data_IF_088117603390
#
_entry.id   IF_088117603390
#
_cell.length_a   1.000
_cell.length_b   1.000
_cell.length_c   1.000
_cell.angle_alpha   90.00
_cell.angle_beta   90.00
_cell.angle_gamma   90.00
#
_symmetry.space_group_name_H-M   'P 1'
#
loop_
_entity.id
_entity.type
_entity.pdbx_description
1 polymer ?
#
# COMPACT_ATOMS: atom_id res chain seq x y z
N UNK A 1 8.31 -8.26 17.44
CA UNK A 1 6.77 -8.86 17.69
C UNK A 1 6.20 -7.43 16.61
N UNK A 2 5.48 -7.92 15.53
CA UNK A 2 4.79 -7.25 14.34
C UNK A 2 3.24 -6.77 15.23
N UNK A 3 3.00 -4.91 14.86
CA UNK A 3 1.89 -4.22 15.35
C UNK A 3 0.50 -4.91 14.99
N UNK A 4 0.37 -6.38 14.53
CA UNK A 4 -0.72 -7.14 14.61
C UNK A 4 -1.51 -7.13 13.24
N UNK A 5 -1.30 -5.73 12.48
CA UNK A 5 -1.78 -5.39 11.51
C UNK A 5 -1.41 -6.95 10.28
N UNK A 6 -2.20 -7.99 10.13
CA UNK A 6 -1.87 -9.04 9.11
C UNK A 6 -2.84 -7.89 7.74
N UNK A 7 -3.35 -9.53 6.82
CA UNK A 7 -4.19 -9.13 5.43
C UNK A 7 -5.53 -8.04 5.81
N UNK A 8 -6.25 -8.56 7.13
CA UNK A 8 -7.17 -7.67 7.12
C UNK A 8 -7.08 -6.47 7.97
N UNK A 9 -6.09 -6.20 8.63
CA UNK A 9 -5.32 -4.60 8.93
C UNK A 9 -5.51 -3.92 7.64
N UNK A 10 -4.51 -4.74 6.43
CA UNK A 10 -4.10 -3.77 5.34
C UNK A 10 -5.12 -3.53 4.49
N UNK A 11 -6.66 -4.13 4.41
CA UNK A 11 -7.65 -3.83 4.03
C UNK A 11 -8.64 -2.75 4.61
N UNK A 12 -8.45 -2.41 5.41
CA UNK A 12 -8.57 -1.32 6.31
C UNK A 12 -8.05 0.09 5.79
N UNK A 13 -6.36 -0.01 5.80
CA UNK A 13 -5.94 0.55 5.17
C UNK A 13 -5.91 0.69 3.71
N UNK A 14 -6.21 0.15 2.89
CA UNK A 14 -6.93 0.13 1.54
C UNK A 14 -8.21 1.39 1.46
N UNK A 15 -9.01 0.61 1.87
CA UNK A 15 -10.32 1.61 1.99
C UNK A 15 -10.37 2.88 2.92
N UNK A 16 -9.22 3.23 3.18
CA UNK A 16 -8.81 4.02 3.94
C UNK A 16 -8.28 5.38 2.88
N UNK A 17 -7.30 4.56 2.16
CA UNK A 17 -6.61 5.14 1.02
C UNK A 17 -7.25 6.05 0.20
N UNK A 18 -8.08 5.00 -0.62
CA UNK A 18 -9.46 5.39 -1.54
C UNK A 18 -9.93 6.94 -1.16
N UNK A 19 -9.89 7.26 -0.12
CA UNK A 19 -10.94 8.55 0.65
C UNK A 19 -9.31 9.32 0.89
N UNK A 20 -8.37 9.03 0.84
CA UNK A 20 -7.52 9.77 1.42
C UNK A 20 -6.33 10.73 0.57
N UNK A 21 -6.40 11.71 0.39
CA UNK A 21 -6.51 13.30 -0.41
C UNK A 21 -4.75 13.81 -0.16
N UNK A 22 -4.41 13.25 1.07
CA UNK A 22 -3.43 14.41 2.08
C UNK A 22 -2.08 13.50 2.06
N UNK A 23 -2.41 12.01 2.48
CA UNK A 23 -0.93 11.21 2.96
C UNK A 23 0.07 10.48 1.94
N UNK A 24 1.38 11.41 2.00
CA UNK A 24 2.52 10.99 0.79
C UNK A 24 2.88 9.84 1.17
N UNK A 25 3.12 9.58 2.51
CA UNK A 25 3.65 8.08 2.87
C UNK A 25 3.03 7.82 4.09
N UNK A 26 3.26 6.07 3.72
CA UNK A 26 2.27 4.91 4.45
C UNK A 26 3.59 4.04 5.29
N UNK A 27 3.71 3.95 6.20
CA UNK A 27 4.76 2.67 6.81
C UNK A 27 4.19 1.64 7.70
N UNK A 28 4.27 0.75 6.89
CA UNK A 28 3.40 -0.58 7.57
C UNK A 28 4.64 -1.55 7.74
N UNK A 29 6.09 -1.17 7.64
CA UNK A 29 6.84 -2.58 7.70
C UNK A 29 7.17 -3.44 8.56
N UNK A 30 6.85 -2.86 9.85
CA UNK A 30 6.70 -4.04 10.93
C UNK A 30 5.69 -4.56 10.89
N UNK A 31 4.57 -4.92 10.36
CA UNK A 31 3.39 -5.66 10.33
C UNK A 31 4.04 -7.17 9.11
N UNK A 32 2.51 -7.90 9.64
CA UNK A 32 2.63 -9.39 8.87
C UNK A 32 1.76 -9.46 7.62
N UNK A 33 1.83 -8.04 6.79
CA UNK A 33 0.80 -8.10 5.63
C UNK A 33 1.47 -9.20 4.71
N UNK A 34 0.40 -10.28 3.87
CA UNK A 34 1.30 -10.81 3.38
C UNK A 34 0.50 -10.30 1.86
N UNK A 35 0.62 -11.66 0.67
CA UNK A 35 0.05 -11.47 -0.57
C UNK A 35 -1.00 -10.27 -0.60
N UNK A 36 -2.40 -10.96 0.52
CA UNK A 36 -3.55 -10.59 0.13
C UNK A 36 -3.65 -9.74 0.85
N UNK A 37 -2.91 -9.43 1.67
CA UNK A 37 -3.15 -7.38 1.98
C UNK A 37 -2.39 -6.78 1.60
N UNK A 38 -1.41 -7.11 0.29
CA UNK A 38 -0.92 -6.28 -0.74
C UNK A 38 -1.55 -6.33 -1.61
N UNK A 39 -2.60 -7.07 -2.15
CA UNK A 39 -3.31 -7.13 -2.86
C UNK A 39 -4.44 -5.78 -2.83
N UNK A 40 -5.26 -6.06 -1.53
CA UNK A 40 -6.04 -5.06 -1.05
C UNK A 40 -5.32 -3.24 -1.14
N UNK A 41 -4.17 -3.23 -0.53
CA UNK A 41 -3.35 -1.76 -0.32
C UNK A 41 -3.43 -2.00 -2.00
N UNK A 42 -3.12 -2.16 -2.96
CA UNK A 42 -3.11 -1.90 -4.41
C UNK A 42 -4.38 -1.75 -4.73
N UNK A 43 -5.27 -2.18 -4.58
CA UNK A 43 -6.99 -1.98 -5.01
C UNK A 43 -7.22 -0.51 -4.08
N UNK A 44 -7.17 -0.29 -3.18
CA UNK A 44 -6.97 0.81 -2.61
C UNK A 44 -6.47 2.43 -2.95
N UNK A 45 -4.64 1.78 -3.08
CA UNK A 45 -3.79 2.86 -4.42
C UNK A 45 -4.22 3.12 -5.77
N UNK A 46 -5.30 2.13 -6.33
CA UNK A 46 -5.63 2.45 -7.59
C UNK A 46 -6.43 3.27 -7.30
N UNK A 47 -6.62 4.08 -6.53
CA UNK A 47 -8.09 5.09 -6.24
C UNK A 47 -7.20 6.66 -5.60
N UNK A 48 -6.31 6.16 -4.81
CA UNK A 48 -5.43 7.31 -4.30
C UNK A 48 -4.71 8.01 -5.35
N UNK A 49 -4.44 9.47 -5.09
CA UNK A 49 -3.53 9.86 -6.21
C UNK A 49 -2.58 10.51 -5.24
N UNK A 50 -2.15 10.79 -3.95
CA UNK A 50 -1.42 11.65 -3.66
C UNK A 50 -0.26 10.53 -2.58
N UNK A 51 -0.75 9.43 -2.37
CA UNK A 51 0.87 8.29 -1.84
C UNK A 51 1.84 8.30 -3.24
N UNK A 52 2.81 8.58 -2.49
CA UNK A 52 3.70 8.36 -2.95
C UNK A 52 5.13 6.94 -2.71
N UNK A 53 4.83 6.64 -1.50
CA UNK A 53 5.65 5.95 -0.56
C UNK A 53 4.79 4.60 0.02
N UNK A 54 5.14 3.90 0.41
CA UNK A 54 4.21 2.79 0.92
C UNK A 54 5.28 1.39 1.55
N UNK A 55 5.43 0.98 2.53
CA UNK A 55 6.61 0.61 2.94
C UNK A 55 6.05 -0.64 3.75
N UNK A 56 6.43 -1.76 2.99
CA UNK A 56 5.81 -3.47 3.86
C UNK A 56 7.11 -4.01 4.09
N UNK A 57 6.53 -5.35 4.03
CA UNK A 57 7.73 -6.08 4.28
C UNK A 57 7.71 -7.01 2.80
N UNK A 58 8.17 -7.01 1.55
CA UNK A 58 8.20 -6.97 0.39
C UNK A 58 8.28 -8.35 0.77
N UNK A 59 9.32 -9.26 1.36
CA UNK A 59 9.70 -10.86 1.48
C UNK A 59 8.45 -11.32 1.27
N UNK A 60 7.32 -10.80 1.89
CA UNK A 60 6.31 -12.07 2.01
C UNK A 60 4.86 -11.98 1.11
N UNK A 61 5.26 -11.08 -0.16
CA UNK A 61 4.25 -10.50 -1.06
C UNK A 61 4.95 -11.61 -2.34
N UNK A 62 3.85 -11.19 -3.72
CA UNK A 62 4.25 -12.03 -5.09
C UNK A 62 4.80 -10.51 -5.60
N UNK A 63 5.85 -11.25 -6.62
CA UNK A 63 6.00 -10.00 -7.84
C UNK A 63 4.79 -9.20 -8.20
N UNK A 64 4.28 -9.97 -8.21
CA UNK A 64 2.49 -9.41 -9.20
C UNK A 64 1.88 -7.99 -8.79
N UNK A 65 1.89 -8.17 -7.21
CA UNK A 65 1.42 -7.13 -6.23
C UNK A 65 2.24 -6.20 -6.19
N UNK A 66 3.84 -6.40 -6.22
CA UNK A 66 4.73 -5.89 -5.76
C UNK A 66 4.87 -4.51 -7.06
N UNK A 67 4.52 -4.93 -8.21
CA UNK A 67 4.48 -4.15 -9.71
C UNK A 67 3.52 -3.69 -9.78
N UNK A 68 2.36 -4.22 -9.15
CA UNK A 68 1.01 -2.93 -9.32
C UNK A 68 1.31 -2.19 -8.23
N UNK A 69 1.73 -2.27 -7.31
CA UNK A 69 1.83 -1.33 -5.76
C UNK A 69 2.85 -0.23 -6.51
N UNK A 70 3.75 -0.93 -7.28
CA UNK A 70 5.09 0.37 -8.02
C UNK A 70 4.56 0.85 -9.14
N UNK A 71 3.69 0.60 -10.31
CA UNK A 71 2.93 0.97 -11.29
C UNK A 71 1.95 2.31 -10.06
N UNK A 72 1.09 2.37 -9.21
CA UNK A 72 0.63 3.17 -8.59
C UNK A 72 1.64 4.39 -7.57
N UNK A 73 2.59 3.68 -6.98
CA UNK A 73 3.33 5.02 -6.13
C UNK A 73 4.24 5.63 -7.61
N UNK A 74 4.44 5.37 -8.70
CA UNK A 74 5.08 5.77 -9.79
C UNK A 74 4.56 7.09 -10.19
N UNK A 75 3.04 6.23 -10.74
CA UNK A 75 2.02 7.23 -11.05
C UNK A 75 1.40 8.31 -10.38
N UNK A 76 1.60 8.15 -8.61
CA UNK A 76 1.48 9.71 -7.74
C UNK A 76 2.66 10.41 -7.80
N UNK A 77 3.71 9.95 -7.75
CA UNK A 77 5.06 10.69 -8.18
C UNK A 77 5.08 11.57 -9.08
N UNK A 78 4.58 11.27 -10.00
CA UNK A 78 4.36 12.17 -11.30
C UNK A 78 3.54 13.32 -11.58
N UNK A 79 2.95 12.80 -10.56
CA UNK A 79 1.44 13.95 -10.83
C UNK A 79 1.89 15.09 -9.44
N UNK A 80 2.45 15.03 -9.02
CA UNK A 80 3.28 15.98 -8.12
C UNK A 80 4.32 16.86 -8.49
N UNK A 81 4.94 16.51 -9.90
CA UNK A 81 5.66 17.60 -10.15
C UNK A 81 5.26 18.18 -11.21
#
# INVERSE_FOLDING_TARGET
MGNGIGDIGAQHFADGLRRNITLTTLDLSCNQIGDIGAQHLADGLRHNTTLTTLEIWWYMVEAKAKDIIGEFLERNRNRGQ
#
